data_IF_761462542589
#
_entry.id   IF_761462542589
#
_cell.length_a   1.000
_cell.length_b   1.000
_cell.length_c   1.000
_cell.angle_alpha   90.00
_cell.angle_beta   90.00
_cell.angle_gamma   90.00
#
_symmetry.space_group_name_H-M   'P 1'
#
loop_
_entity.id
_entity.type
_entity.pdbx_description
1 polymer ?
#
# COMPACT_ATOMS: atom_id res chain seq x y z
N UNK A 1 18.72 -35.12 7.37
CA UNK A 1 20.10 -34.55 8.01
C UNK A 1 20.80 -36.03 7.73
N UNK A 2 20.14 -37.27 8.58
CA UNK A 2 21.07 -38.12 8.97
C UNK A 2 21.86 -39.00 7.64
N UNK A 3 20.88 -38.82 6.19
CA UNK A 3 21.50 -39.43 4.80
C UNK A 3 22.61 -38.72 4.57
N UNK A 4 22.30 -37.63 4.44
CA UNK A 4 23.47 -36.36 4.39
C UNK A 4 24.56 -36.47 5.33
N UNK A 5 24.48 -36.90 6.62
CA UNK A 5 25.61 -36.77 7.28
C UNK A 5 26.39 -38.18 6.67
N UNK A 6 25.68 -39.14 6.49
CA UNK A 6 26.34 -40.19 6.00
C UNK A 6 27.22 -40.21 4.97
N UNK A 7 26.73 -39.45 4.15
CA UNK A 7 26.88 -39.51 2.35
C UNK A 7 28.49 -38.50 2.61
N UNK A 8 28.14 -37.47 3.37
CA UNK A 8 29.08 -36.74 3.56
C UNK A 8 30.44 -37.46 4.65
N UNK A 9 29.88 -38.17 5.09
CA UNK A 9 30.48 -38.75 5.97
C UNK A 9 31.57 -37.88 7.22
N UNK A 10 30.26 -37.11 8.10
CA UNK A 10 30.22 -36.32 9.25
C UNK A 10 28.89 -36.05 9.90
N UNK A 11 28.87 -35.74 11.58
CA UNK A 11 28.08 -35.35 12.22
C UNK A 11 26.47 -35.08 11.42
N UNK A 12 25.65 -35.15 11.99
CA UNK A 12 24.29 -34.64 11.79
C UNK A 12 24.67 -33.05 12.07
N UNK A 13 25.23 -32.55 13.24
CA UNK A 13 25.75 -31.17 13.81
C UNK A 13 26.37 -30.47 12.84
N UNK A 14 27.36 -31.61 12.14
CA UNK A 14 28.28 -30.65 10.64
C UNK A 14 27.62 -30.23 9.62
N UNK A 15 26.41 -31.29 9.19
CA UNK A 15 25.08 -31.17 7.98
C UNK A 15 24.58 -29.89 8.72
N UNK A 16 23.93 -29.69 10.17
CA UNK A 16 23.34 -28.63 10.46
C UNK A 16 23.72 -27.05 10.28
N UNK A 17 25.37 -27.37 10.78
CA UNK A 17 26.26 -26.13 11.02
C UNK A 17 26.25 -25.69 9.45
N UNK A 18 26.56 -26.15 8.34
CA UNK A 18 26.79 -25.75 6.82
C UNK A 18 25.43 -26.01 6.11
N UNK A 19 24.46 -25.96 6.37
CA UNK A 19 23.51 -26.31 5.65
C UNK A 19 22.88 -24.59 6.73
N UNK A 20 22.97 -24.12 7.63
CA UNK A 20 22.82 -22.89 7.89
C UNK A 20 23.79 -21.66 7.96
N UNK A 21 25.01 -22.17 7.14
CA UNK A 21 25.73 -21.26 6.75
C UNK A 21 26.82 -20.78 7.91
N UNK A 22 26.55 -21.38 9.06
CA UNK A 22 27.24 -20.94 10.57
C UNK A 22 28.86 -21.27 10.10
N UNK A 23 29.74 -20.48 11.31
CA UNK A 23 31.26 -20.58 11.07
C UNK A 23 31.54 -21.48 11.33
N UNK A 24 32.84 -22.14 11.67
CA UNK A 24 33.59 -23.34 11.80
C UNK A 24 33.41 -24.22 11.63
N UNK A 25 32.94 -24.46 10.23
CA UNK A 25 32.98 -25.83 9.14
C UNK A 25 34.45 -25.24 8.11
N UNK A 26 35.25 -26.63 7.84
CA UNK A 26 36.35 -25.78 7.08
C UNK A 26 35.82 -26.01 5.47
N UNK A 27 35.98 -25.40 4.41
CA UNK A 27 35.86 -25.55 3.49
C UNK A 27 35.43 -26.79 2.66
N UNK A 28 36.67 -27.53 2.69
CA UNK A 28 36.61 -29.01 1.70
C UNK A 28 35.41 -29.75 2.38
N UNK A 29 34.94 -29.50 3.97
CA UNK A 29 33.98 -30.19 4.49
C UNK A 29 32.89 -29.76 4.32
N UNK A 30 32.58 -28.23 3.84
CA UNK A 30 31.25 -27.72 3.26
C UNK A 30 30.80 -28.14 2.30
N UNK A 31 32.01 -28.05 0.97
CA UNK A 31 32.04 -28.44 -0.53
C UNK A 31 30.82 -30.16 0.08
N UNK A 32 31.92 -30.76 0.63
CA UNK A 32 31.49 -32.32 0.27
C UNK A 32 29.84 -32.41 1.38
N UNK A 33 29.53 -31.98 2.34
CA UNK A 33 28.59 -31.69 3.07
C UNK A 33 27.57 -30.91 1.66
N UNK A 34 27.53 -29.87 0.65
CA UNK A 34 26.72 -29.34 -0.13
C UNK A 34 26.53 -30.09 -1.49
N UNK A 35 27.74 -31.32 -1.45
CA UNK A 35 27.42 -32.36 -2.62
C UNK A 35 26.24 -33.29 -2.47
N UNK A 36 26.83 -33.65 -1.08
CA UNK A 36 25.81 -34.51 -0.53
C UNK A 36 24.24 -34.07 -0.47
N UNK A 37 24.10 -33.04 0.03
CA UNK A 37 22.77 -31.96 -0.24
C UNK A 37 22.15 -31.86 -1.50
N UNK A 38 22.47 -32.17 -2.29
CA UNK A 38 22.34 -31.63 -3.85
C UNK A 38 22.36 -33.11 -4.11
N UNK A 39 22.76 -34.26 -4.04
CA UNK A 39 22.65 -35.35 -4.94
C UNK A 39 21.49 -36.06 -4.11
N UNK A 40 21.14 -36.11 -2.84
CA UNK A 40 20.48 -36.63 -1.97
C UNK A 40 18.93 -35.84 -2.15
N UNK A 41 18.62 -34.11 -2.93
CA UNK A 41 18.09 -33.36 -2.78
C UNK A 41 17.55 -33.31 -1.63
N UNK A 42 18.36 -32.56 -0.88
CA UNK A 42 17.86 -32.55 0.34
C UNK A 42 18.16 -30.99 0.62
N UNK A 43 16.33 -30.28 0.85
CA UNK A 43 16.47 -29.56 1.70
C UNK A 43 16.05 -28.86 3.29
N UNK A 44 17.15 -27.94 3.80
CA UNK A 44 17.48 -27.66 5.51
C UNK A 44 15.33 -27.59 5.52
N UNK A 45 14.94 -28.28 6.37
CA UNK A 45 13.68 -27.90 6.96
C UNK A 45 13.24 -26.17 7.07
N UNK A 46 12.33 -25.51 6.76
CA UNK A 46 11.85 -24.47 7.40
C UNK A 46 11.33 -24.39 8.77
N UNK A 47 10.57 -25.90 8.95
CA UNK A 47 10.28 -25.96 10.31
C UNK A 47 11.36 -26.33 11.65
N UNK A 48 12.33 -26.67 11.13
CA UNK A 48 13.35 -27.15 12.13
C UNK A 48 14.62 -26.07 12.41
N UNK A 49 14.73 -25.05 11.53
CA UNK A 49 14.85 -23.55 11.57
C UNK A 49 14.29 -22.79 12.91
N UNK A 50 13.23 -22.75 12.13
CA UNK A 50 11.90 -21.76 13.00
C UNK A 50 11.76 -21.97 14.38
N UNK A 51 11.67 -23.61 14.49
CA UNK A 51 12.20 -24.23 16.08
C UNK A 51 13.35 -23.68 16.89
N UNK A 52 14.28 -23.67 15.94
CA UNK A 52 15.41 -23.70 16.95
C UNK A 52 15.94 -22.13 16.77
N UNK A 53 15.22 -21.14 16.08
CA UNK A 53 15.53 -19.41 15.97
C UNK A 53 14.11 -18.91 16.59
N UNK A 54 13.40 -19.35 17.25
CA UNK A 54 12.32 -18.78 17.58
C UNK A 54 11.38 -18.11 17.13
N UNK A 55 11.76 -18.32 15.29
CA UNK A 55 11.23 -17.51 14.09
C UNK A 55 10.83 -17.77 12.94
N UNK A 56 9.82 -17.50 12.58
CA UNK A 56 9.68 -17.97 10.88
C UNK A 56 10.32 -16.95 10.37
N UNK A 57 10.43 -15.98 10.21
CA UNK A 57 11.81 -15.39 9.20
C UNK A 57 10.05 -14.85 7.84
N UNK A 58 9.15 -14.84 8.33
CA UNK A 58 7.88 -14.33 7.84
C UNK A 58 7.13 -13.33 8.13
N UNK A 59 6.44 -12.76 7.49
CA UNK A 59 5.31 -11.43 7.97
C UNK A 59 4.36 -11.86 7.11
N UNK A 60 3.20 -12.08 7.48
CA UNK A 60 1.45 -11.86 7.09
C UNK A 60 1.04 -10.79 6.67
N UNK A 61 0.70 -11.11 5.25
CA UNK A 61 -0.47 -9.88 4.73
C UNK A 61 -1.73 -10.43 4.42
N UNK A 62 -2.55 -9.54 5.21
CA UNK A 62 -4.17 -9.54 4.52
C UNK A 62 -4.39 -8.32 3.51
N UNK A 63 -5.08 -8.94 2.55
CA UNK A 63 -6.05 -7.85 1.76
C UNK A 63 -6.96 -8.28 1.05
N UNK A 64 -7.84 -7.08 1.07
CA UNK A 64 -9.40 -7.49 -0.14
C UNK A 64 -8.97 -8.04 -1.24
N UNK A 65 -8.09 -7.34 -1.93
CA UNK A 65 -8.48 -7.23 -3.49
C UNK A 65 -6.50 -7.12 -3.94
N UNK A 66 -6.06 -8.18 -4.31
CA UNK A 66 -4.50 -7.54 -4.82
C UNK A 66 -4.70 -7.01 -6.04
N UNK A 67 -5.66 -6.57 -6.82
CA UNK A 67 -5.45 -6.21 -7.97
C UNK A 67 -5.78 -4.42 -8.54
N UNK A 68 -6.15 -4.31 -7.19
CA UNK A 68 -5.71 -2.55 -6.99
C UNK A 68 -4.38 -2.07 -6.70
N UNK A 69 -4.41 -1.12 -7.39
CA UNK A 69 -3.30 -0.56 -7.65
C UNK A 69 -2.48 -0.19 -5.89
N UNK A 70 -3.37 0.84 -5.11
CA UNK A 70 -3.28 1.12 -4.07
C UNK A 70 -2.62 0.13 -3.23
N UNK A 71 -3.19 -1.46 -3.36
CA UNK A 71 -2.79 -3.02 -2.65
C UNK A 71 -1.51 -3.42 -2.76
N UNK A 72 -1.33 -3.51 -4.20
CA UNK A 72 -0.05 -3.44 -5.09
C UNK A 72 1.16 -2.67 -4.49
N UNK A 73 1.17 -1.13 -4.61
CA UNK A 73 1.58 -0.26 -4.29
C UNK A 73 2.19 -0.34 -2.38
N UNK A 74 1.66 -1.07 -1.85
CA UNK A 74 2.01 -1.57 -0.60
C UNK A 74 2.37 -2.61 -0.50
N UNK A 75 1.82 -3.51 -1.08
CA UNK A 75 2.64 -4.81 -1.49
C UNK A 75 4.24 -4.91 -2.05
N UNK A 76 4.29 -3.60 -2.77
CA UNK A 76 5.35 -3.47 -3.01
C UNK A 76 6.50 -3.43 -1.81
N UNK A 77 5.93 -1.71 -1.14
CA UNK A 77 6.82 -1.51 -0.36
C UNK A 77 7.08 -2.59 0.62
N UNK A 78 6.06 -3.23 1.56
CA UNK A 78 6.35 -4.18 2.53
C UNK A 78 7.36 -5.33 1.95
N UNK A 79 7.52 -5.92 0.23
CA UNK A 79 8.65 -6.68 -0.15
C UNK A 79 9.37 -6.15 0.05
N UNK A 80 9.53 -4.77 0.06
CA UNK A 80 11.42 -4.30 -0.33
C UNK A 80 11.47 -4.30 1.31
N UNK A 81 11.17 -3.87 2.35
CA UNK A 81 11.27 -4.27 3.54
C UNK A 81 11.82 -5.54 4.12
N UNK A 82 10.46 -5.97 4.06
CA UNK A 82 10.73 -7.63 4.22
C UNK A 82 12.02 -7.99 3.34
N UNK A 83 13.12 -7.91 2.40
CA UNK A 83 13.98 -8.28 2.01
C UNK A 83 15.12 -8.07 2.38
N UNK A 84 15.02 -6.74 3.16
CA UNK A 84 15.82 -6.15 3.92
C UNK A 84 16.34 -6.89 4.86
N UNK A 85 15.43 -7.56 5.56
CA UNK A 85 15.56 -8.36 6.81
C UNK A 85 15.28 -9.47 6.77
N UNK A 86 15.51 -10.02 5.39
CA UNK A 86 15.71 -11.39 4.96
C UNK A 86 14.42 -12.31 5.23
N UNK A 87 13.31 -11.45 5.39
CA UNK A 87 11.88 -11.91 5.62
C UNK A 87 11.34 -12.59 4.70
N UNK A 88 10.62 -13.78 4.44
CA UNK A 88 9.43 -13.66 3.46
C UNK A 88 7.94 -13.07 3.66
N UNK A 89 7.15 -13.01 2.73
CA UNK A 89 5.51 -12.68 2.75
C UNK A 89 5.18 -13.66 3.14
N UNK A 90 3.91 -14.04 3.61
CA UNK A 90 2.41 -14.50 3.24
C UNK A 90 1.74 -14.15 3.19
N UNK A 91 1.02 -14.04 2.15
CA UNK A 91 -0.01 -13.59 1.31
C UNK A 91 -0.86 -14.25 1.41
N UNK A 92 -2.35 -13.60 2.62
CA UNK A 92 -3.37 -13.90 1.97
C UNK A 92 -4.39 -13.20 1.61
N UNK A 93 -5.53 -13.02 0.88
CA UNK A 93 -6.33 -12.45 0.19
C UNK A 93 -7.83 -12.71 0.52
N UNK A 94 -8.45 -12.01 1.28
CA UNK A 94 -9.58 -12.27 1.91
C UNK A 94 -10.82 -12.09 1.27
N UNK A 95 -11.81 -12.43 1.05
CA UNK A 95 -13.03 -12.56 0.80
C UNK A 95 -13.89 -11.29 0.15
N UNK A 96 -13.62 -10.77 -1.44
CA UNK A 96 -14.17 -9.51 -1.61
C UNK A 96 -15.33 -9.27 -1.36
N UNK A 97 -16.34 -10.48 -0.80
CA UNK A 97 -17.80 -10.59 -1.32
C UNK A 97 -18.44 -10.61 0.17
N UNK A 98 -17.72 -10.89 1.52
CA UNK A 98 -18.25 -11.32 2.68
C UNK A 98 -17.73 -9.75 3.55
N UNK A 99 -18.13 -9.62 4.76
CA UNK A 99 -17.65 -8.64 5.15
C UNK A 99 -16.14 -8.65 5.79
N UNK A 100 -15.03 -7.57 5.66
CA UNK A 100 -13.70 -7.91 6.37
C UNK A 100 -13.63 -7.64 7.76
N UNK A 101 -13.64 -8.45 8.42
CA UNK A 101 -12.71 -8.61 10.04
C UNK A 101 -11.71 -8.81 9.95
N UNK A 102 -11.06 -7.86 10.83
CA UNK A 102 -9.79 -7.95 11.90
C UNK A 102 -9.67 -8.72 12.14
N UNK A 103 -10.30 -9.64 13.53
CA UNK A 103 -10.39 -11.10 14.30
C UNK A 103 -10.05 -12.04 13.12
N UNK A 104 -11.15 -11.80 11.90
CA UNK A 104 -11.06 -12.59 10.98
C UNK A 104 -9.73 -13.20 10.16
N UNK A 105 -8.73 -12.14 9.69
CA UNK A 105 -7.92 -11.95 8.92
C UNK A 105 -6.56 -12.11 10.24
N UNK A 106 -6.71 -12.01 11.18
CA UNK A 106 -5.62 -11.81 12.70
C UNK A 106 -5.55 -13.63 13.13
N UNK A 107 -6.81 -14.08 12.80
CA UNK A 107 -6.88 -15.72 13.39
C UNK A 107 -6.41 -16.26 12.13
N UNK A 108 -7.00 -16.34 10.81
CA UNK A 108 -6.46 -16.92 9.79
C UNK A 108 -4.63 -16.32 9.50
N UNK A 109 -4.33 -15.70 9.75
CA UNK A 109 -2.28 -14.60 9.99
C UNK A 109 -1.84 -16.20 11.22
N UNK A 110 -2.37 -16.11 11.99
CA UNK A 110 -2.16 -16.92 13.35
C UNK A 110 -2.21 -18.48 13.06
N UNK A 111 -2.58 -18.72 12.35
CA UNK A 111 -2.30 -20.37 11.89
C UNK A 111 -1.72 -20.52 11.12
N UNK A 112 -1.05 -19.46 10.20
CA UNK A 112 0.38 -20.16 9.80
C UNK A 112 1.84 -19.57 10.21
N UNK A 113 2.95 -19.70 9.55
CA UNK A 113 4.26 -19.95 9.89
C UNK A 113 4.69 -18.53 9.87
N UNK A 114 4.09 -17.38 11.14
CA UNK A 114 4.26 -15.85 10.53
C UNK A 114 4.81 -15.25 12.06
N UNK A 115 5.81 -14.31 11.96
CA UNK A 115 6.35 -13.33 12.76
C UNK A 115 5.73 -12.11 13.68
N UNK A 116 4.64 -11.86 12.36
CA UNK A 116 3.95 -10.40 12.32
C UNK A 116 2.28 -10.80 11.73
N UNK A 117 1.86 -9.53 11.82
CA UNK A 117 0.59 -9.69 10.87
C UNK A 117 0.49 -7.82 10.47
N UNK A 118 -0.09 -7.85 9.15
CA UNK A 118 -0.20 -6.62 8.81
C UNK A 118 -1.64 -7.08 7.66
N UNK A 119 -2.73 -6.12 8.18
CA UNK A 119 -3.56 -6.35 7.79
C UNK A 119 -4.02 -4.70 7.23
N UNK A 120 -4.42 -4.55 5.42
CA UNK A 120 -4.87 -3.95 4.87
C UNK A 120 -6.60 -3.91 4.90
N UNK A 121 -6.54 -2.49 5.27
CA UNK A 121 -7.74 -2.09 5.89
C UNK A 121 -8.54 -0.59 4.76
N UNK A 122 -8.41 -1.62 3.24
CA UNK A 122 -9.67 -0.18 2.37
C UNK A 122 -10.85 0.08 2.46
N UNK A 123 -11.57 -0.64 3.47
CA UNK A 123 -12.87 -0.74 4.19
C UNK A 123 -13.14 -0.75 5.62
N UNK A 124 -13.75 0.33 6.28
CA UNK A 124 -14.02 0.49 7.79
C UNK A 124 -14.64 -1.25 8.27
N UNK A 125 -13.71 -2.26 8.89
CA UNK A 125 -13.78 -3.10 9.36
C UNK A 125 -15.11 -3.21 11.00
N UNK A 126 -16.18 -4.02 10.67
CA UNK A 126 -17.17 -3.83 11.72
C UNK A 126 -16.51 -3.65 13.00
N UNK A 127 -15.77 -4.72 13.35
CA UNK A 127 -15.28 -4.81 14.69
C UNK A 127 -13.23 -4.01 14.97
N UNK A 128 -13.46 -2.73 13.96
CA UNK A 128 -12.43 -1.64 13.93
C UNK A 128 -12.34 -1.42 16.07
N UNK A 129 -13.39 -0.80 15.91
CA UNK A 129 -13.39 -0.62 17.61
C UNK A 129 -13.23 -1.79 18.58
N UNK A 130 -13.59 -2.66 18.56
CA UNK A 130 -13.66 -3.36 19.19
C UNK A 130 -12.17 -4.40 19.38
N UNK A 131 -11.50 -4.94 18.06
CA UNK A 131 -10.29 -5.07 18.02
C UNK A 131 -9.43 -5.04 18.89
N UNK A 132 -8.72 -6.46 18.89
CA UNK A 132 -7.71 -6.73 20.09
C UNK A 132 -6.80 -7.82 19.35
N UNK A 133 -5.66 -7.25 19.21
CA UNK A 133 -4.36 -8.12 18.85
C UNK A 133 -4.05 -8.74 19.52
N UNK A 134 -4.06 -10.10 19.02
CA UNK A 134 -2.96 -11.56 19.29
C UNK A 134 -2.23 -11.14 20.02
N UNK A 135 -1.92 -11.80 21.67
CA UNK A 135 -0.80 -11.53 22.26
C UNK A 135 0.07 -12.55 21.70
N UNK A 136 1.63 -11.73 21.30
CA UNK A 136 2.90 -12.32 21.26
C UNK A 136 3.06 -12.20 19.79
N UNK A 137 2.21 -11.61 19.09
CA UNK A 137 2.36 -11.69 17.67
C UNK A 137 2.20 -10.11 17.20
N UNK A 138 3.05 -9.19 16.52
CA UNK A 138 2.95 -7.66 16.27
C UNK A 138 2.11 -7.65 15.43
N UNK A 139 1.02 -6.71 15.46
CA UNK A 139 -0.08 -6.67 14.11
C UNK A 139 0.13 -5.01 13.90
N UNK A 140 0.04 -4.91 12.90
CA UNK A 140 -0.85 -3.48 12.17
C UNK A 140 -1.19 -3.20 11.50
N UNK A 141 -2.42 -2.41 11.22
CA UNK A 141 -3.53 -2.00 10.29
C UNK A 141 -2.60 -1.21 9.30
N UNK A 142 -2.95 -1.30 8.00
CA UNK A 142 -2.51 -0.08 7.45
C UNK A 142 -3.94 0.29 6.90
N UNK A 143 -4.26 2.15 7.66
CA UNK A 143 -5.51 2.71 7.74
C UNK A 143 -5.16 3.83 7.64
N UNK A 144 -5.89 5.28 7.52
CA UNK A 144 -5.40 6.66 8.19
C UNK A 144 -6.23 6.61 9.53
N UNK A 145 -7.31 5.76 10.21
CA UNK A 145 -7.75 5.47 11.35
C UNK A 145 -6.56 5.16 12.25
N UNK A 146 -7.01 6.00 13.69
CA UNK A 146 -6.18 5.62 14.88
C UNK A 146 -6.43 4.35 15.77
N UNK A 147 -5.67 3.74 16.02
CA UNK A 147 -6.88 2.21 17.06
C UNK A 147 -5.90 2.57 18.10
N UNK A 148 -6.58 2.52 19.32
CA UNK A 148 -6.18 2.63 20.50
C UNK A 148 -5.13 1.50 21.13
N UNK A 149 -5.59 0.60 20.50
CA UNK A 149 -4.63 -0.80 20.82
C UNK A 149 -3.58 -1.62 19.77
N UNK A 150 -3.60 -1.18 18.47
CA UNK A 150 -2.83 -1.69 17.25
C UNK A 150 -2.36 -0.38 16.39
N UNK A 151 -1.00 -0.40 16.35
CA UNK A 151 -0.30 1.03 15.22
C UNK A 151 -0.84 0.20 14.52
N UNK A 152 -1.27 2.18 13.68
CA UNK A 152 -1.51 1.92 12.09
C UNK A 152 -0.35 2.92 11.50
N UNK A 153 -0.31 2.50 10.14
CA UNK A 153 0.08 2.84 9.13
C UNK A 153 -0.20 3.26 7.90
N UNK A 154 -0.50 4.32 7.17
CA UNK A 154 -0.66 4.71 6.04
C UNK A 154 -0.37 5.98 5.61
N UNK A 155 -0.48 6.20 4.09
CA UNK A 155 -0.01 7.19 3.37
C UNK A 155 -1.33 8.50 3.82
N UNK A 156 -0.90 9.44 3.60
CA UNK A 156 -1.51 10.88 4.02
C UNK A 156 -1.97 11.15 3.17
N UNK A 157 -3.38 10.60 3.22
CA UNK A 157 -4.61 11.03 2.22
C UNK A 157 -5.08 12.15 2.35
N UNK A 158 -5.28 12.47 3.42
CA UNK A 158 -6.11 14.12 3.49
C UNK A 158 -5.09 15.15 3.11
N UNK A 159 -4.07 14.71 3.70
CA UNK A 159 -2.74 16.08 3.77
C UNK A 159 -2.43 15.83 2.08
N UNK A 160 -2.43 14.86 1.41
CA UNK A 160 -2.27 14.98 0.16
C UNK A 160 -3.22 15.49 -0.58
N UNK A 161 -4.66 15.31 -0.59
CA UNK A 161 -5.62 16.06 -0.80
C UNK A 161 -5.44 18.14 -0.70
N UNK A 162 -5.17 18.38 0.60
CA UNK A 162 -4.79 19.54 0.49
C UNK A 162 -3.56 19.88 -0.20
N UNK A 163 -2.32 19.20 -0.04
CA UNK A 163 -1.45 19.63 -1.65
C UNK A 163 -1.82 19.65 -2.86
N UNK A 164 -2.39 19.06 -3.54
CA UNK A 164 -3.72 19.33 -4.53
C UNK A 164 -4.44 20.48 -4.59
N UNK A 165 -5.21 20.74 -3.68
CA UNK A 165 -6.50 21.59 -3.75
C UNK A 165 -5.23 22.83 -3.38
N UNK A 166 -4.27 23.19 -2.14
CA UNK A 166 -3.64 24.24 -2.13
C UNK A 166 -2.74 24.78 -3.65
N UNK A 167 -2.21 23.85 -5.02
CA UNK A 167 -1.79 24.08 -6.19
C UNK A 167 -3.06 24.86 -6.36
N UNK A 168 -4.11 23.97 -6.86
CA UNK A 168 -5.66 24.68 -7.56
C UNK A 168 -5.77 25.87 -7.01
N UNK A 169 -5.98 26.18 -5.79
CA UNK A 169 -6.67 27.41 -5.52
C UNK A 169 -5.36 28.85 -5.85
N UNK A 170 -4.32 28.04 -5.52
CA UNK A 170 -3.05 29.23 -5.72
C UNK A 170 -3.25 29.52 -6.96
N UNK A 171 -3.40 28.88 -8.43
CA UNK A 171 -3.33 29.15 -9.59
C UNK A 171 -5.08 30.25 -9.72
N UNK A 172 -5.96 30.18 -9.13
CA UNK A 172 -7.19 30.72 -9.46
C UNK A 172 -7.93 30.09 -9.16
N UNK A 173 -8.27 28.96 -9.11
CA UNK A 173 -9.45 27.85 -9.93
C UNK A 173 -10.01 28.06 -8.35
N UNK A 174 -11.48 28.48 -8.61
CA UNK A 174 -12.21 28.18 -7.73
C UNK A 174 -13.64 26.95 -8.31
N UNK A 175 -13.50 26.60 -9.57
CA UNK A 175 -14.76 25.77 -10.50
C UNK A 175 -14.03 24.25 -9.87
N UNK A 176 -13.64 23.70 -8.76
CA UNK A 176 -12.87 22.48 -8.75
C UNK A 176 -14.25 21.19 -8.58
N UNK A 177 -14.22 20.59 -9.85
CA UNK A 177 -14.87 19.36 -9.44
C UNK A 177 -14.00 18.42 -8.99
N UNK A 178 -14.66 17.22 -8.18
CA UNK A 178 -14.30 16.02 -7.61
C UNK A 178 -14.68 14.78 -8.04
N UNK A 179 -14.18 13.83 -8.39
CA UNK A 179 -14.06 12.33 -9.06
C UNK A 179 -13.62 11.68 -7.82
N UNK A 180 -14.38 11.17 -6.92
CA UNK A 180 -14.20 10.29 -5.88
C UNK A 180 -13.93 8.62 -6.13
N UNK A 181 -13.32 8.38 -5.44
CA UNK A 181 -13.34 6.27 -5.37
C UNK A 181 -15.10 6.63 -4.98
N UNK A 182 -14.87 4.59 -4.63
CA UNK A 182 -15.85 4.10 -4.06
C UNK A 182 -16.40 5.16 -2.85
N UNK A 183 -17.77 5.35 -1.90
CA UNK A 183 -17.86 5.94 -0.57
C UNK A 183 -17.09 5.35 0.41
N UNK A 184 -17.19 3.67 0.19
CA UNK A 184 -17.43 2.92 1.32
C UNK A 184 -15.50 3.21 1.78
N UNK A 185 -14.27 3.62 0.74
CA UNK A 185 -12.83 3.36 0.71
C UNK A 185 -12.41 4.41 2.05
N UNK A 186 -11.69 4.01 2.96
CA UNK A 186 -11.27 4.75 3.47
C UNK A 186 -10.46 5.77 3.03
N UNK A 187 -9.20 5.53 1.96
CA UNK A 187 -8.45 6.75 1.31
C UNK A 187 -9.23 7.46 0.46
N UNK A 188 -10.88 7.07 0.02
CA UNK A 188 -11.65 8.06 -0.42
C UNK A 188 -12.09 8.90 0.76
N UNK A 189 -12.88 8.76 1.57
CA UNK A 189 -13.33 9.48 2.56
C UNK A 189 -11.97 10.65 3.35
N UNK A 190 -10.89 10.28 3.04
CA UNK A 190 -9.85 11.14 4.02
C UNK A 190 -9.60 11.99 2.47
N UNK A 191 -9.49 11.62 1.16
CA UNK A 191 -9.50 12.51 0.27
C UNK A 191 -10.59 13.55 -0.09
N UNK A 192 -11.57 12.98 0.04
CA UNK A 192 -12.89 13.67 -0.42
C UNK A 192 -12.78 15.07 0.75
N UNK A 193 -12.66 14.70 2.51
CA UNK A 193 -12.65 15.59 3.36
C UNK A 193 -11.66 16.87 3.03
N UNK A 194 -10.10 16.01 2.73
CA UNK A 194 -9.11 17.36 2.59
C UNK A 194 -9.68 18.42 1.14
N UNK A 195 -10.58 17.56 -0.06
CA UNK A 195 -11.38 18.43 -0.60
C UNK A 195 -12.05 19.68 -0.38
N UNK A 196 -13.06 19.24 0.35
CA UNK A 196 -13.90 19.94 1.13
C UNK A 196 -13.55 21.01 1.72
N UNK A 197 -12.98 20.45 2.89
CA UNK A 197 -12.27 21.49 3.95
C UNK A 197 -11.44 22.70 3.25
N UNK A 198 -10.75 22.22 2.23
CA UNK A 198 -9.89 23.11 1.48
C UNK A 198 -10.98 23.86 0.37
N UNK A 199 -11.77 23.85 0.18
CA UNK A 199 -12.57 24.70 -0.43
C UNK A 199 -13.52 26.13 0.23
N UNK A 200 -13.94 25.13 1.75
CA UNK A 200 -14.52 25.78 2.45
C UNK A 200 -13.64 26.89 3.53
N UNK A 201 -12.21 26.33 3.69
CA UNK A 201 -11.39 27.27 3.98
C UNK A 201 -11.10 28.66 3.53
N UNK A 202 -11.83 28.56 1.68
CA UNK A 202 -11.96 29.63 1.13
C UNK A 202 -13.31 30.24 0.61
N UNK A 203 -14.05 29.36 1.28
CA UNK A 203 -15.88 30.02 1.35
C UNK A 203 -16.05 29.42 0.01
N UNK A 204 -15.86 28.89 -0.73
CA UNK A 204 -16.50 28.06 -2.01
C UNK A 204 -16.90 27.01 -1.30
N UNK A 205 -18.28 27.16 -2.30
CA UNK A 205 -19.25 25.73 -2.07
C UNK A 205 -19.08 24.22 -2.57
N UNK A 206 -18.51 23.72 -2.16
CA UNK A 206 -18.21 22.18 -2.91
C UNK A 206 -19.23 21.58 -4.04
N UNK A 207 -19.29 21.25 -4.95
CA UNK A 207 -19.79 20.55 -5.76
C UNK A 207 -20.26 19.34 -5.56
N UNK A 208 -21.31 18.69 -6.10
CA UNK A 208 -21.86 17.46 -6.06
C UNK A 208 -20.50 16.42 -6.37
N UNK A 209 -20.24 15.77 -5.47
CA UNK A 209 -18.64 15.16 -6.58
C UNK A 209 -19.40 13.66 -6.69
N UNK A 210 -18.49 13.40 -7.78
CA UNK A 210 -18.86 12.29 -8.75
C UNK A 210 -18.03 11.12 -8.00
N UNK A 211 -18.63 9.12 -8.01
CA UNK A 211 -18.06 8.43 -7.74
C UNK A 211 -17.78 7.73 -8.56
N UNK A 212 -16.53 7.52 -8.80
CA UNK A 212 -15.76 6.37 -9.52
C UNK A 212 -15.39 4.88 -8.56
N UNK A 213 -14.78 4.49 -9.27
CA UNK A 213 -14.12 2.76 -8.83
C UNK A 213 -12.65 2.78 -8.82
N UNK A 214 -12.07 3.44 -9.03
CA UNK A 214 -10.52 3.86 -9.32
C UNK A 214 -9.99 3.14 -10.30
N UNK A 215 -11.37 2.99 -11.24
CA UNK A 215 -10.85 2.55 -12.75
C UNK A 215 -11.15 3.77 -13.55
N UNK A 216 -9.61 3.57 -14.57
CA UNK A 216 -9.61 4.56 -15.65
C UNK A 216 -10.75 5.11 -16.57
N UNK A 217 -11.93 3.70 -16.78
CA UNK A 217 -13.31 3.85 -17.29
C UNK A 217 -13.79 4.56 -16.44
N UNK A 218 -14.43 4.65 -15.04
CA UNK A 218 -15.10 5.48 -14.45
C UNK A 218 -14.69 6.87 -14.15
N UNK A 219 -13.44 7.37 -14.46
CA UNK A 219 -12.68 8.65 -14.25
C UNK A 219 -13.23 9.07 -16.20
N UNK A 220 -13.32 8.29 -17.10
CA UNK A 220 -13.60 8.18 -18.48
C UNK A 220 -15.14 8.71 -18.43
N UNK A 221 -16.00 8.41 -17.88
CA UNK A 221 -17.52 8.48 -17.57
C UNK A 221 -17.38 9.70 -16.84
N UNK A 222 -16.93 10.04 -15.75
CA UNK A 222 -17.42 11.12 -15.20
C UNK A 222 -17.09 12.18 -15.45
N UNK A 223 -15.71 12.25 -16.47
CA UNK A 223 -15.09 13.13 -17.01
C UNK A 223 -16.03 14.15 -18.25
N UNK A 224 -16.21 12.76 -18.70
CA UNK A 224 -17.70 13.07 -19.79
C UNK A 224 -18.83 13.44 -19.60
N UNK A 225 -19.18 13.25 -18.24
CA UNK A 225 -20.53 13.95 -17.86
C UNK A 225 -20.14 15.21 -17.41
N UNK A 226 -18.95 15.47 -16.56
CA UNK A 226 -19.03 16.89 -16.64
C UNK A 226 -18.51 17.85 -17.91
N UNK A 227 -18.25 17.52 -18.66
CA UNK A 227 -18.10 17.96 -20.02
C UNK A 227 -19.37 18.09 -20.78
N UNK A 228 -20.08 17.46 -20.79
CA UNK A 228 -21.66 17.39 -21.19
C UNK A 228 -22.35 18.59 -20.64
N UNK A 229 -22.34 18.61 -18.96
CA UNK A 229 -23.03 19.29 -18.29
C UNK A 229 -22.43 20.32 -17.47
N UNK A 230 -21.51 20.33 -17.22
CA UNK A 230 -20.98 21.47 -16.13
C UNK A 230 -19.85 22.08 -17.27
N UNK A 231 -20.17 23.44 -17.82
CA UNK A 231 -19.33 24.19 -18.34
C UNK A 231 -18.78 25.76 -17.57
N UNK A 232 -18.94 25.51 -16.37
CA UNK A 232 -18.31 26.24 -15.43
C UNK A 232 -17.10 25.87 -14.97
N UNK A 233 -16.73 24.53 -14.74
CA UNK A 233 -15.43 23.57 -14.05
C UNK A 233 -14.59 24.42 -14.77
N UNK A 234 -13.33 24.66 -14.25
CA UNK A 234 -11.80 25.14 -14.35
C UNK A 234 -10.83 24.29 -14.02
N UNK A 235 -11.36 23.32 -13.22
CA UNK A 235 -10.17 22.16 -12.52
C UNK A 235 -11.17 20.66 -12.06
N UNK A 236 -10.15 19.51 -12.82
CA UNK A 236 -10.95 18.08 -11.97
C UNK A 236 -9.62 17.85 -10.94
N UNK A 237 -10.33 17.86 -10.05
CA UNK A 237 -9.59 17.04 -8.86
C UNK A 237 -10.26 15.23 -8.85
N UNK A 238 -9.33 14.50 -9.36
CA UNK A 238 -9.79 12.86 -9.16
C UNK A 238 -8.90 12.60 -8.49
N UNK A 239 -9.46 11.46 -8.04
CA UNK A 239 -8.61 10.89 -6.18
C UNK A 239 -7.95 9.55 -6.45
N UNK A 240 -7.53 9.50 -7.96
CA UNK A 240 -6.75 9.11 -8.30
C UNK A 240 -5.95 9.02 -9.43
N UNK A 241 -5.25 8.65 -10.06
CA UNK A 241 -4.38 8.63 -11.70
C UNK A 241 -5.00 8.28 -12.63
N UNK A 242 -5.22 7.32 -12.49
CA UNK A 242 -6.21 6.24 -13.49
C UNK A 242 -7.54 6.83 -13.65
N UNK A 243 -8.56 7.48 -12.57
CA UNK A 243 -9.48 8.04 -13.00
C UNK A 243 -9.18 9.58 -13.44
N UNK A 244 -7.89 10.32 -13.21
CA UNK A 244 -7.45 11.02 -13.99
C UNK A 244 -7.12 10.75 -15.15
N UNK A 245 -6.44 9.89 -15.95
CA UNK A 245 -6.14 9.62 -16.96
C UNK A 245 -7.38 9.99 -17.88
N UNK A 246 -8.16 8.73 -16.81
CA UNK A 246 -9.70 8.73 -18.12
C UNK A 246 -10.34 9.71 -18.19
N UNK A 247 -10.33 10.75 -16.94
CA UNK A 247 -10.89 12.12 -17.12
C UNK A 247 -10.50 13.11 -18.49
N UNK A 248 -9.09 13.36 -18.44
CA UNK A 248 -8.30 13.40 -19.49
C UNK A 248 -8.94 13.12 -20.67
N UNK A 249 -9.05 11.98 -21.20
CA UNK A 249 -8.88 11.31 -22.08
C UNK A 249 -10.53 11.69 -22.80
N UNK A 250 -11.46 11.88 -21.86
CA UNK A 250 -13.21 12.17 -22.22
C UNK A 250 -13.21 13.48 -22.61
N UNK A 251 -12.17 14.41 -21.73
CA UNK A 251 -12.03 16.29 -22.04
C UNK A 251 -11.65 16.47 -23.19
N UNK A 252 -10.85 15.90 -23.40
CA UNK A 252 -10.12 15.53 -24.84
C UNK A 252 -11.30 15.60 -26.34
N UNK A 253 -12.02 13.75 -25.77
CA UNK A 253 -12.62 14.00 -27.23
C UNK A 253 -13.90 14.47 -27.07
N UNK A 254 -14.20 15.53 -26.13
CA UNK A 254 -15.42 16.59 -25.90
C UNK A 254 -14.68 17.86 -26.16
N UNK A 255 -13.68 17.72 -26.87
CA UNK A 255 -12.83 18.97 -27.49
C UNK A 255 -12.38 20.10 -26.84
N UNK A 256 -12.29 19.26 -25.23
CA UNK A 256 -11.50 20.51 -24.35
C UNK A 256 -10.10 19.64 -23.99
N UNK A 257 -9.54 21.15 -23.93
CA UNK A 257 -8.00 20.79 -24.24
C UNK A 257 -7.10 21.29 -22.07
N UNK A 258 -6.36 19.76 -22.03
CA UNK A 258 -5.86 20.09 -20.57
C UNK A 258 -4.11 20.21 -20.65
N UNK A 259 -3.80 21.58 -20.36
CA UNK A 259 -4.99 22.07 -19.24
C UNK A 259 -5.46 23.55 -19.50
N UNK A 260 -5.46 23.71 -20.53
CA UNK A 260 -6.07 25.35 -21.27
C UNK A 260 -7.26 25.54 -20.75
N UNK A 261 -8.28 24.50 -21.45
CA UNK A 261 -9.88 24.97 -20.69
C UNK A 261 -10.22 23.82 -19.57
N UNK A 262 -9.59 23.02 -19.26
CA UNK A 262 -9.96 22.38 -17.52
C UNK A 262 -8.32 21.81 -17.47
N UNK A 263 -7.61 22.14 -16.08
CA UNK A 263 -6.87 21.49 -15.22
C UNK A 263 -7.09 20.58 -14.80
N UNK A 264 -7.02 19.14 -14.65
CA UNK A 264 -6.50 17.71 -14.12
C UNK A 264 -5.67 18.04 -13.36
N UNK A 265 -5.50 17.29 -12.03
CA UNK A 265 -5.14 16.53 -11.06
C UNK A 265 -5.43 15.51 -10.55
N UNK A 266 -4.32 14.07 -10.17
CA UNK A 266 -4.50 12.40 -9.92
C UNK A 266 -3.98 12.66 -8.29
N UNK A 267 -3.76 11.25 -8.01
CA UNK A 267 -2.83 10.91 -6.57
C UNK A 267 -2.45 9.63 -6.98
N UNK A 268 -1.00 9.25 -6.59
CA UNK A 268 -0.39 8.01 -6.20
C UNK A 268 1.14 8.39 -7.18
N UNK A 269 0.70 8.57 -8.23
CA UNK A 269 1.99 9.22 -9.24
C UNK A 269 2.31 7.79 -9.84
N UNK A 270 1.33 7.03 -9.77
CA UNK A 270 1.33 5.90 -10.68
C UNK A 270 1.33 5.24 -12.21
N UNK A 271 1.28 6.33 -12.84
CA UNK A 271 1.14 6.60 -14.23
C UNK A 271 2.53 6.12 -15.22
N UNK A 272 3.78 6.50 -14.70
CA UNK A 272 5.05 6.20 -15.22
C UNK A 272 5.04 5.24 -15.96
N UNK A 273 5.11 4.26 -15.93
CA UNK A 273 5.33 2.87 -16.26
C UNK A 273 4.64 2.69 -17.26
N UNK A 274 3.33 3.43 -17.24
CA UNK A 274 1.73 3.16 -18.40
C UNK A 274 1.50 4.15 -19.31
N UNK A 275 2.15 5.33 -18.97
CA UNK A 275 1.77 5.95 -19.93
C UNK A 275 3.09 6.76 -20.02
N UNK A 276 3.53 6.82 -21.30
CA UNK A 276 4.38 7.58 -22.18
C UNK A 276 4.48 8.97 -22.17
N UNK A 277 5.66 9.56 -21.28
CA UNK A 277 5.52 11.08 -21.19
C UNK A 277 4.12 11.72 -20.21
N UNK A 278 4.15 11.02 -18.82
CA UNK A 278 2.94 11.55 -18.05
C UNK A 278 3.47 13.09 -17.86
N UNK A 279 2.40 13.70 -18.14
CA UNK A 279 1.83 15.29 -18.11
C UNK A 279 1.20 15.15 -16.74
N UNK A 280 0.39 14.68 -16.06
CA UNK A 280 -0.28 14.81 -14.77
C UNK A 280 0.66 14.81 -13.50
N UNK A 281 0.12 16.83 -13.11
CA UNK A 281 0.01 16.83 -11.98
C UNK A 281 -0.57 16.11 -10.52
N UNK A 282 0.21 15.25 -9.45
CA UNK A 282 -0.55 14.47 -8.84
C UNK A 282 0.91 14.31 -7.51
N UNK A 283 -0.01 13.73 -6.43
CA UNK A 283 1.22 13.90 -5.22
C UNK A 283 1.94 12.14 -5.21
N UNK A 284 2.68 12.21 -5.11
CA UNK A 284 3.64 11.00 -5.00
C UNK A 284 3.44 10.48 -3.30
N UNK A 285 3.41 9.21 -3.16
CA UNK A 285 4.01 8.80 -1.64
C UNK A 285 5.57 8.10 -1.61
N UNK A 286 5.50 8.37 -0.52
CA UNK A 286 7.08 7.35 -0.27
C UNK A 286 6.46 5.91 0.05
N UNK A 287 6.28 4.70 -1.05
CA UNK A 287 5.51 3.91 -0.67
C UNK A 287 7.02 2.27 0.65
N UNK A 288 8.35 2.95 -0.10
CA UNK A 288 9.34 2.30 0.61
C UNK A 288 9.19 2.70 2.49
N UNK A 289 9.40 4.37 2.46
CA UNK A 289 9.53 4.38 3.71
C UNK A 289 7.88 3.88 4.47
N UNK A 290 6.72 3.44 3.85
CA UNK A 290 5.59 3.48 4.29
C UNK A 290 5.64 1.80 4.46
N UNK A 291 6.40 1.12 3.73
CA UNK A 291 6.60 -0.34 3.67
C UNK A 291 7.59 -0.54 5.21
N UNK A 292 8.33 -0.05 5.05
CA UNK A 292 9.76 -0.14 6.34
C UNK A 292 8.56 0.26 7.65
N UNK A 293 8.09 0.96 8.12
CA UNK A 293 6.85 1.49 9.37
C UNK A 293 6.06 0.46 9.50
N UNK A 294 5.46 -0.04 8.33
CA UNK A 294 4.15 -1.23 8.80
C UNK A 294 5.06 -2.42 8.92
N UNK A 295 6.37 -2.41 8.27
CA UNK A 295 7.38 -3.30 8.81
C UNK A 295 7.85 -3.94 9.97
N UNK A 296 8.50 -3.17 10.36
CA UNK A 296 8.87 -2.53 11.65
C UNK A 296 7.92 -2.60 12.93
N UNK A 297 7.10 -2.35 12.82
CA UNK A 297 5.77 -2.35 14.05
C UNK A 297 5.01 -3.75 13.77
N UNK A 298 5.26 -4.58 12.53
CA UNK A 298 4.48 -5.66 12.37
C UNK A 298 5.76 -7.01 12.99
N UNK A 299 6.49 -6.60 12.78
CA UNK A 299 7.86 -7.75 13.29
C UNK A 299 9.12 -7.31 14.54
N UNK A 300 8.43 -6.45 15.70
CA UNK A 300 8.99 -5.76 16.25
C UNK A 300 10.95 -6.60 16.68
N UNK A 301 11.91 -5.76 16.59
CA UNK A 301 12.66 -6.62 17.73
C UNK A 301 12.75 -7.02 19.05
N UNK A 302 13.35 -8.79 19.40
CA UNK A 302 12.91 -8.64 20.54
C UNK A 302 13.11 -8.05 21.77
N UNK A 303 11.85 -7.60 22.73
CA UNK A 303 11.97 -6.65 23.81
C UNK A 303 11.99 -4.95 23.49
N UNK A 304 11.22 -5.17 22.14
CA UNK A 304 10.87 -3.17 21.90
C UNK A 304 9.58 -3.71 21.79
N UNK A 305 8.35 -3.85 22.39
CA UNK A 305 7.48 -3.91 22.58
C UNK A 305 7.04 -2.09 22.18
N UNK A 306 6.90 -1.64 21.32
CA UNK A 306 6.59 -0.42 21.18
C UNK A 306 5.17 0.23 21.93
N UNK A 307 4.70 1.34 22.06
CA UNK A 307 3.68 2.02 21.71
C UNK A 307 2.96 1.95 20.75
N UNK A 308 1.76 1.50 20.73
CA UNK A 308 0.65 2.05 19.93
C UNK A 308 0.70 3.73 19.64
N UNK A 309 1.20 3.49 18.09
CA UNK A 309 1.25 4.93 17.13
C UNK A 309 0.12 4.57 16.06
N UNK A 310 -0.05 5.97 15.54
CA UNK A 310 -0.48 6.56 14.33
C UNK A 310 0.10 7.35 13.21
N UNK A 311 1.14 6.33 12.56
CA UNK A 311 1.98 7.03 11.58
C UNK A 311 1.21 7.79 10.56
N UNK A 312 1.12 8.45 9.72
CA UNK A 312 0.85 9.12 8.39
C UNK A 312 2.34 9.90 7.72
N UNK A 313 2.19 9.03 6.72
CA UNK A 313 3.46 8.77 5.34
C UNK A 313 3.24 10.40 4.84
N UNK A 314 3.73 11.45 4.61
CA UNK A 314 2.81 12.70 4.08
C UNK A 314 3.94 12.35 2.68
N UNK A 315 2.53 12.74 1.61
CA UNK A 315 2.77 13.08 0.19
C UNK A 315 3.72 14.00 -0.23
N UNK A 316 4.61 13.86 -1.45
CA UNK A 316 4.91 15.45 -2.21
C UNK A 316 4.02 15.77 -3.39
N UNK A 317 3.88 16.78 -3.66
CA UNK A 317 3.45 17.34 -4.56
C UNK A 317 4.19 17.51 -5.95
N UNK A 318 3.83 16.62 -6.83
CA UNK A 318 4.66 16.76 -8.38
C UNK A 318 3.77 17.50 -9.05
N UNK A 319 4.38 18.31 -9.81
CA UNK A 319 3.71 19.55 -10.49
C UNK A 319 4.52 19.16 -11.53
N UNK A 320 3.23 18.58 -13.15
CA UNK A 320 3.47 18.68 -14.50
C UNK A 320 2.66 19.58 -15.38
N UNK A 321 2.21 19.37 -16.31
CA UNK A 321 2.03 20.12 -17.34
C UNK A 321 0.34 20.07 -17.65
N UNK A 322 -0.47 19.09 -16.57
CA UNK A 322 -1.53 19.14 -16.38
C UNK A 322 -2.44 20.00 -15.73
N UNK A 323 -1.86 20.69 -15.27
CA UNK A 323 -2.31 22.67 -14.72
C UNK A 323 -2.03 23.66 -14.80
N UNK A 324 -2.76 24.58 -15.15
CA UNK A 324 -2.78 26.18 -15.58
C UNK A 324 -3.66 27.00 -14.70
N UNK A 325 -3.32 28.34 -14.97
CA UNK A 325 -3.93 29.26 -14.39
C UNK A 325 -5.44 29.45 -15.39
N UNK A 326 -6.51 29.15 -14.53
CA UNK A 326 -7.81 29.03 -15.32
C UNK A 326 -7.98 30.14 -16.39
N UNK A 327 -8.99 29.70 -17.54
CA UNK A 327 -9.29 30.72 -18.50
C UNK A 327 -9.81 31.90 -17.87
N UNK A 328 -10.23 33.20 -18.37
CA UNK A 328 -10.99 34.19 -17.77
C UNK A 328 -12.43 33.85 -18.28
#
# INVERSE_FOLDING_TARGET
MADVARAAGVSQQTVSRVANGLPNVNEQTRQRVQAAMQELGFRPSYAGRSLRDGRYHSVGLCVNDVTKFGNLSMIDGIASAAREHNCAITLVEMSKTEEFSLAEATRRMAALPVDGIIIGMSRMAPDFETFDPLPGIGTVIVTMYAHPRVTTVDSDHYGCSLLLMDHLLELGHEQIRYIGGPSFSVDEQFRRAGWQDALERKHIEPAEPLEGDWSANSGYEAGRYLAEHDRTMTAIYAANDQMANGAIAALRDSGLRVPEDVSVVGVDDSLDDFVAHNELTTVRFDLHQRGREVFEHAVPEAGTAGKTVAIRIPGQLIIRHSTAIPRA
#
